data_IF_165041864762
#
_entry.id   IF_165041864762
#
_cell.length_a   1.000
_cell.length_b   1.000
_cell.length_c   1.000
_cell.angle_alpha   90.00
_cell.angle_beta   90.00
_cell.angle_gamma   90.00
#
_symmetry.space_group_name_H-M   'P 1'
#
loop_
_entity.id
_entity.type
_entity.pdbx_description
1 polymer ?
#
# COMPACT_ATOMS: atom_id res chain seq x y z
N UNK A 1 0.89 20.42 11.02
CA UNK A 1 1.66 18.96 10.36
C UNK A 1 1.05 18.06 10.84
N UNK A 2 0.44 17.91 11.95
CA UNK A 2 -0.24 16.59 12.51
C UNK A 2 -1.74 16.65 12.27
N UNK A 3 -2.55 17.50 11.66
CA UNK A 3 -4.15 17.42 10.69
C UNK A 3 -3.59 16.98 9.79
N UNK A 4 -2.72 16.87 8.73
CA UNK A 4 -2.90 16.45 7.52
C UNK A 4 -2.52 15.27 7.74
N UNK A 5 -2.05 15.18 8.63
CA UNK A 5 -1.26 13.31 8.41
C UNK A 5 -2.80 12.57 8.62
N UNK A 6 -3.39 13.12 10.22
CA UNK A 6 -4.59 12.59 10.20
C UNK A 6 -5.95 12.26 9.29
N UNK A 7 -5.83 13.85 8.45
CA UNK A 7 -6.80 13.50 7.49
C UNK A 7 -6.20 12.78 6.43
N UNK A 8 -4.78 12.29 6.12
CA UNK A 8 -4.99 11.81 5.01
C UNK A 8 -4.54 9.88 5.34
N UNK A 9 -4.46 9.80 7.37
CA UNK A 9 -4.58 8.57 7.45
C UNK A 9 -6.01 7.85 7.57
N UNK A 10 -6.90 8.76 7.72
CA UNK A 10 -8.36 8.17 7.50
C UNK A 10 -8.92 7.56 6.12
N UNK A 11 -8.53 7.79 4.71
CA UNK A 11 -9.14 7.69 3.37
C UNK A 11 -8.08 6.62 3.40
N UNK A 12 -6.54 6.63 3.61
CA UNK A 12 -5.56 5.14 3.64
C UNK A 12 -6.37 4.29 4.41
N UNK A 13 -6.61 4.13 5.44
CA UNK A 13 -7.05 2.91 6.52
C UNK A 13 -8.40 2.31 5.96
N UNK A 14 -9.40 3.12 5.29
CA UNK A 14 -10.39 3.00 4.69
C UNK A 14 -10.31 2.13 3.46
N UNK A 15 -9.44 2.61 2.76
CA UNK A 15 -8.82 1.93 1.49
C UNK A 15 -8.02 0.58 1.13
N UNK A 16 -7.44 0.41 2.43
CA UNK A 16 -6.54 -0.51 2.97
C UNK A 16 -6.77 -2.12 3.03
N UNK A 17 -8.01 -1.81 3.14
CA UNK A 17 -8.65 -3.25 2.90
C UNK A 17 -9.14 -4.04 4.82
N UNK A 18 -8.93 -3.32 5.28
CA UNK A 18 -8.76 -3.22 7.11
C UNK A 18 -10.16 -3.04 7.37
N UNK A 19 -10.48 -2.29 7.15
CA UNK A 19 -12.25 -1.89 7.29
C UNK A 19 -13.19 -2.65 6.83
N UNK A 20 -12.87 -2.08 5.33
CA UNK A 20 -13.88 -3.02 4.67
C UNK A 20 -13.09 -3.72 3.51
N UNK A 21 -13.53 -5.04 3.67
CA UNK A 21 -13.31 -6.11 2.57
C UNK A 21 -12.83 -5.34 1.09
N UNK A 22 -11.79 -5.67 0.37
CA UNK A 22 -11.59 -5.56 -1.15
C UNK A 22 -12.45 -6.27 -1.77
N UNK A 23 -13.02 -7.34 -1.25
CA UNK A 23 -13.88 -7.58 -2.45
C UNK A 23 -15.37 -6.73 -2.36
N UNK A 24 -15.33 -6.24 -1.35
CA UNK A 24 -16.57 -5.23 -1.47
C UNK A 24 -16.63 -4.31 -1.80
N UNK A 25 -15.80 -3.24 -2.06
CA UNK A 25 -15.22 -1.98 -2.24
C UNK A 25 -15.45 -1.97 -3.79
N UNK A 26 -16.78 -0.80 -4.76
CA UNK A 26 -17.10 -0.52 -5.47
C UNK A 26 -15.97 -0.16 -6.69
N UNK A 27 -15.52 -0.39 -7.91
CA UNK A 27 -15.14 -0.69 -9.01
C UNK A 27 -13.80 0.49 -8.61
N UNK A 28 -14.65 2.08 -8.63
CA UNK A 28 -13.68 3.08 -8.84
C UNK A 28 -12.60 2.88 -7.40
N UNK A 29 -13.22 2.75 -6.25
CA UNK A 29 -12.18 2.97 -5.22
C UNK A 29 -11.21 1.58 -5.03
N UNK A 30 -11.54 0.44 -5.50
CA UNK A 30 -10.82 -0.79 -5.47
C UNK A 30 -9.32 -0.18 -6.77
N UNK A 31 -9.61 0.29 -7.87
CA UNK A 31 -8.81 0.95 -8.75
C UNK A 31 -8.18 1.98 -8.01
N UNK A 32 -8.53 2.88 -7.27
CA UNK A 32 -7.61 3.32 -6.03
C UNK A 32 -6.76 2.80 -5.49
N UNK A 33 -7.41 2.16 -4.81
CA UNK A 33 -6.53 1.04 -3.44
C UNK A 33 -5.58 0.07 -3.88
N UNK A 34 -5.49 0.28 -4.89
CA UNK A 34 -4.47 -0.76 -5.85
C UNK A 34 -2.86 -0.02 -5.68
N UNK A 35 -3.11 1.50 -5.88
CA UNK A 35 -2.06 2.70 -5.54
C UNK A 35 -1.73 2.67 -4.60
N UNK A 36 -2.11 1.79 -3.55
CA UNK A 36 -1.84 2.28 -1.97
C UNK A 36 -1.00 0.77 -1.10
N UNK A 37 0.34 1.28 -0.93
CA UNK A 37 1.23 0.13 -0.64
C UNK A 37 0.03 -0.83 0.49
N UNK A 38 -0.40 -0.29 1.69
CA UNK A 38 -0.95 -0.20 2.82
C UNK A 38 -1.92 -1.65 2.54
N UNK A 39 -2.80 -1.40 1.13
CA UNK A 39 -3.59 -2.65 0.53
C UNK A 39 -2.89 -4.06 0.06
N UNK A 40 -1.73 -3.94 0.13
CA UNK A 40 -1.51 -5.02 -0.54
C UNK A 40 -0.45 -5.69 0.51
N UNK A 41 0.45 -4.81 1.70
CA UNK A 41 0.23 -4.92 2.85
C UNK A 41 -0.73 -5.67 4.10
N UNK A 42 -1.82 -5.50 3.85
CA UNK A 42 -2.76 -6.14 4.67
C UNK A 42 -3.38 -7.56 4.37
N UNK A 43 -3.64 -7.48 2.68
CA UNK A 43 -3.47 -8.40 1.95
C UNK A 43 -2.65 -9.94 2.23
N UNK A 44 -1.41 -9.28 2.53
CA UNK A 44 -0.29 -10.92 2.10
C UNK A 44 -0.31 -11.36 4.15
N UNK A 45 -0.45 -9.91 4.86
CA UNK A 45 -1.10 -10.16 6.58
C UNK A 45 -2.07 -11.00 6.60
N UNK A 46 -3.43 -10.91 6.29
CA UNK A 46 -4.23 -11.83 6.05
C UNK A 46 -4.30 -13.10 5.84
N UNK A 47 -3.51 -13.63 4.60
CA UNK A 47 -2.86 -14.68 3.83
C UNK A 47 -1.62 -15.23 4.75
N UNK A 48 -0.82 -15.03 5.50
CA UNK A 48 -0.08 -15.18 6.46
C UNK A 48 -0.57 -15.62 7.80
N UNK A 49 -1.15 -14.72 8.15
CA UNK A 49 -1.65 -14.63 9.85
C UNK A 49 -2.87 -15.34 9.72
N UNK A 50 -4.42 -15.66 9.06
CA UNK A 50 -5.23 -15.81 9.10
C UNK A 50 -5.70 -16.95 8.33
N UNK A 51 -5.07 -17.02 7.19
CA UNK A 51 -5.67 -18.14 6.07
C UNK A 51 -4.06 -19.23 6.70
N UNK A 52 -2.89 -18.84 7.29
CA UNK A 52 -2.09 -19.56 7.27
C UNK A 52 -0.99 -20.82 6.15
N UNK A 53 -1.39 -19.69 5.07
CA UNK A 53 -1.34 -20.07 4.02
C UNK A 53 0.14 -19.78 3.65
N UNK A 54 1.64 -21.26 2.73
CA UNK A 54 2.91 -21.15 3.19
C UNK A 54 3.23 -19.68 2.29
N UNK A 55 4.24 -19.18 3.05
CA UNK A 55 4.94 -17.75 2.21
C UNK A 55 5.23 -18.22 0.66
N UNK A 56 4.44 -19.06 -0.45
CA UNK A 56 5.22 -18.82 -1.50
C UNK A 56 3.88 -17.67 -2.18
N UNK A 57 2.40 -17.64 -1.07
CA UNK A 57 1.52 -17.15 -1.74
C UNK A 57 1.30 -16.08 -1.70
N UNK A 58 2.37 -15.18 -1.14
CA UNK A 58 2.46 -13.83 -0.10
C UNK A 58 3.35 -13.54 -1.55
N UNK A 59 4.27 -13.91 -2.11
CA UNK A 59 5.32 -13.47 -2.68
C UNK A 59 4.90 -12.48 -4.03
N UNK A 60 3.68 -12.52 -4.37
CA UNK A 60 2.92 -11.73 -5.30
C UNK A 60 2.75 -10.16 -4.80
N UNK A 61 2.67 -10.50 -3.19
CA UNK A 61 2.28 -9.00 -2.44
C UNK A 61 3.56 -8.54 -2.34
N UNK A 62 4.52 -9.14 -1.94
CA UNK A 62 5.80 -8.50 -1.17
C UNK A 62 6.46 -8.12 -2.91
N UNK A 63 6.42 -8.72 -3.80
CA UNK A 63 6.70 -8.41 -4.98
C UNK A 63 6.47 -7.00 -5.71
N UNK A 64 4.88 -7.12 -5.79
CA UNK A 64 4.10 -5.70 -5.93
C UNK A 64 4.96 -4.36 -4.83
N UNK A 65 4.88 -4.69 -3.48
CA UNK A 65 5.74 -3.70 -2.42
C UNK A 65 7.20 -3.44 -2.66
N UNK A 66 8.06 -4.48 -2.91
CA UNK A 66 9.20 -4.03 -2.97
C UNK A 66 9.39 -3.09 -4.41
N UNK A 67 8.82 -3.88 -5.93
CA UNK A 67 8.29 -2.33 -6.79
C UNK A 67 8.03 -1.68 -6.41
N UNK A 68 7.15 -1.20 -5.64
CA UNK A 68 6.59 0.24 -5.61
C UNK A 68 7.70 1.14 -4.93
N UNK A 69 8.53 0.59 -3.51
CA UNK A 69 9.64 1.14 -2.56
C UNK A 69 10.39 1.46 -3.55
N UNK A 70 10.98 0.46 -5.03
CA UNK A 70 12.29 0.83 -5.27
C UNK A 70 11.66 1.83 -6.29
N UNK A 71 10.23 2.12 -6.95
CA UNK A 71 9.59 3.37 -7.61
C UNK A 71 9.84 4.62 -6.98
N UNK A 72 8.94 4.50 -5.72
CA UNK A 72 9.48 5.70 -4.96
C UNK A 72 10.69 6.16 -4.68
N UNK A 73 11.74 5.08 -4.33
CA UNK A 73 13.42 5.66 -3.86
C UNK A 73 13.50 6.43 -5.28
N UNK A 74 13.28 5.96 -6.73
CA UNK A 74 14.30 6.14 -7.64
C UNK A 74 13.34 7.60 -8.19
N UNK A 75 12.32 7.73 -7.96
CA UNK A 75 11.27 9.01 -7.69
C UNK A 75 12.07 9.93 -6.67
N UNK A 76 11.97 9.26 -5.83
CA UNK A 76 12.40 10.10 -4.45
C UNK A 76 14.29 11.08 -4.99
N UNK A 77 14.74 9.99 -5.30
CA UNK A 77 16.10 10.10 -5.54
C UNK A 77 16.32 11.31 -7.10
N UNK A 78 15.26 11.06 -8.22
CA UNK A 78 15.29 11.84 -9.12
C UNK A 78 14.90 13.40 -8.46
N UNK A 79 13.86 13.41 -7.61
CA UNK A 79 13.12 14.59 -7.51
C UNK A 79 13.80 15.45 -5.82
N UNK A 80 14.90 14.62 -5.86
CA UNK A 80 16.33 15.50 -4.69
C UNK A 80 17.31 15.99 -5.45
N UNK A 81 16.42 17.41 -6.02
CA UNK A 81 16.97 18.40 -6.76
C UNK A 81 18.38 18.91 -5.99
N UNK A 82 19.36 18.47 -6.37
CA UNK A 82 20.83 19.58 -6.02
C UNK A 82 20.36 20.39 -5.29
N UNK A 83 19.84 21.02 -4.21
CA UNK A 83 19.93 22.70 -3.88
C UNK A 83 21.59 22.21 -3.33
N UNK A 84 22.63 22.37 -3.51
CA UNK A 84 23.57 22.59 -3.45
C UNK A 84 23.89 23.74 -3.88
N UNK A 85 23.43 24.87 -3.80
CA UNK A 85 23.80 26.59 -3.77
C UNK A 85 24.20 27.09 -2.36
#
# INVERSE_FOLDING_TARGET
>A
MLISGLVFMMPVMLLSGMIFPVENMPFILRAIAQFIPAKWYIVAVKKLMIQGLPVGYVLTEISVLVGMAVVFTIISLKKFRIRLA
#
